data_IF_792649474190
#
_entry.id   IF_792649474190
#
_cell.length_a   1.000
_cell.length_b   1.000
_cell.length_c   1.000
_cell.angle_alpha   90.00
_cell.angle_beta   90.00
_cell.angle_gamma   90.00
#
_symmetry.space_group_name_H-M   'P 1'
#
loop_
_entity.id
_entity.type
_entity.pdbx_description
1 polymer ?
#
# COMPACT_ATOMS: atom_id res chain seq x y z
N UNK A 1 -5.68 -4.69 87.99
CA UNK A 1 -5.64 -3.58 86.75
C UNK A 1 -5.37 -3.73 85.40
N UNK A 2 -6.11 -4.22 84.71
CA UNK A 2 -5.64 -4.23 83.25
C UNK A 2 -5.80 -3.10 82.23
N UNK A 3 -4.76 -2.18 81.77
CA UNK A 3 -5.11 -1.74 81.36
C UNK A 3 -4.99 -2.16 79.59
N UNK A 4 -5.83 -1.49 79.40
CA UNK A 4 -6.66 -1.54 77.48
C UNK A 4 -5.58 -1.41 76.78
N UNK A 5 -5.17 -1.80 75.66
CA UNK A 5 -4.55 -1.21 74.19
C UNK A 5 -6.20 -0.94 73.91
N UNK A 6 -5.68 0.56 73.02
CA UNK A 6 -6.37 1.07 71.80
C UNK A 6 -5.82 0.84 70.48
N UNK A 7 -5.93 -0.30 70.32
CA UNK A 7 -5.47 -0.16 68.85
C UNK A 7 -5.84 0.84 67.43
N UNK A 8 -4.58 1.79 67.29
CA UNK A 8 -5.19 2.67 66.77
C UNK A 8 -5.04 2.05 64.73
N UNK A 9 -6.64 2.69 64.64
CA UNK A 9 -7.46 2.16 62.98
C UNK A 9 -6.38 2.44 61.92
N UNK A 10 -4.98 2.43 61.50
CA UNK A 10 -4.05 2.84 60.62
C UNK A 10 -4.45 2.36 59.11
N UNK A 11 -5.62 2.08 59.01
CA UNK A 11 -6.17 1.41 57.84
C UNK A 11 -6.78 2.69 56.90
N UNK A 12 -7.35 4.15 57.82
CA UNK A 12 -7.89 4.77 57.22
C UNK A 12 -6.99 6.17 56.32
N UNK A 13 -5.70 5.91 56.41
CA UNK A 13 -4.82 6.77 55.80
C UNK A 13 -4.46 6.43 54.60
N UNK A 14 -4.13 4.73 54.26
CA UNK A 14 -3.87 4.52 52.62
C UNK A 14 -5.15 4.01 52.46
N UNK A 15 -6.38 4.02 52.35
CA UNK A 15 -7.43 4.01 51.84
C UNK A 15 -7.93 5.44 51.22
N UNK A 16 -7.45 6.57 51.92
CA UNK A 16 -8.01 7.86 51.27
C UNK A 16 -7.01 8.04 50.33
N UNK A 17 -5.38 7.74 50.75
CA UNK A 17 -4.51 7.81 49.30
C UNK A 17 -5.09 7.08 48.17
N UNK A 18 -5.58 6.19 48.35
CA UNK A 18 -5.83 5.17 47.23
C UNK A 18 -7.27 5.71 46.37
N UNK A 19 -8.28 6.31 47.28
CA UNK A 19 -9.64 7.09 46.69
C UNK A 19 -8.92 8.65 46.26
N UNK A 20 -7.98 9.25 46.49
CA UNK A 20 -7.50 10.36 46.18
C UNK A 20 -6.50 10.23 44.71
N UNK A 21 -5.85 9.12 44.33
CA UNK A 21 -4.99 8.32 43.08
C UNK A 21 -6.26 8.15 42.61
N UNK A 22 -6.94 7.61 42.72
CA UNK A 22 -7.88 7.14 41.75
C UNK A 22 -8.69 7.96 41.25
N UNK A 23 -9.56 9.37 42.18
CA UNK A 23 -9.90 10.21 41.98
C UNK A 23 -9.09 11.08 40.93
N UNK A 24 -7.57 11.57 41.05
CA UNK A 24 -6.39 12.06 40.59
C UNK A 24 -6.70 11.52 39.01
N UNK A 25 -7.21 9.88 38.71
CA UNK A 25 -6.51 9.50 37.39
C UNK A 25 -7.70 9.17 37.08
N UNK A 26 -8.90 9.85 37.20
CA UNK A 26 -10.34 10.19 36.86
C UNK A 26 -10.66 11.50 36.33
N UNK A 27 -10.07 12.22 37.02
CA UNK A 27 -10.60 13.40 37.18
C UNK A 27 -9.17 14.69 35.69
N UNK A 28 -7.57 13.67 35.55
CA UNK A 28 -7.25 13.89 34.37
C UNK A 28 -8.31 14.40 33.39
N UNK A 29 -8.44 15.52 32.86
CA UNK A 29 -9.14 15.95 31.28
C UNK A 29 -8.23 14.70 30.37
N UNK A 30 -9.39 13.57 30.58
CA UNK A 30 -8.95 12.89 28.83
C UNK A 30 -8.25 14.10 28.07
N UNK A 31 -7.22 14.31 27.58
CA UNK A 31 -7.17 15.14 26.81
C UNK A 31 -7.30 14.25 25.40
N UNK A 32 -8.47 14.55 24.97
CA UNK A 32 -8.81 14.17 23.40
C UNK A 32 -8.33 14.65 22.84
N UNK A 33 -6.83 14.09 22.56
CA UNK A 33 -5.86 14.58 21.71
C UNK A 33 -6.19 14.27 19.93
N UNK A 34 -7.07 14.05 19.81
CA UNK A 34 -7.43 14.25 18.08
C UNK A 34 -8.36 14.82 17.65
N UNK A 35 -9.66 15.23 18.10
CA UNK A 35 -10.74 15.12 17.46
C UNK A 35 -11.25 16.89 17.01
N UNK A 36 -10.57 17.85 17.63
CA UNK A 36 -10.39 19.00 17.73
C UNK A 36 -9.35 19.65 16.52
N UNK A 37 -8.47 18.82 16.38
CA UNK A 37 -7.83 18.77 15.52
C UNK A 37 -6.97 18.11 14.47
N UNK A 38 -7.65 17.13 13.89
CA UNK A 38 -7.59 16.50 12.98
C UNK A 38 -7.35 18.11 11.23
N UNK A 39 -6.61 17.88 10.79
CA UNK A 39 -6.18 18.98 9.67
C UNK A 39 -8.18 18.63 8.90
N UNK A 40 -8.24 19.35 8.15
CA UNK A 40 -9.34 19.45 6.74
C UNK A 40 -8.17 18.95 6.05
N UNK A 41 -8.58 17.33 5.74
CA UNK A 41 -8.43 16.22 4.76
C UNK A 41 -8.72 17.35 3.22
N UNK A 42 -9.34 17.40 3.06
CA UNK A 42 -9.73 18.53 1.65
C UNK A 42 -8.68 19.63 1.89
N UNK A 43 -8.54 20.22 2.38
CA UNK A 43 -7.16 21.52 2.70
C UNK A 43 -6.11 21.12 2.18
N UNK A 44 -5.70 19.77 2.80
CA UNK A 44 -4.05 19.34 2.77
C UNK A 44 -4.00 18.80 1.28
N UNK A 45 -5.64 18.25 0.83
CA UNK A 45 -4.87 17.97 -0.36
C UNK A 45 -4.87 18.97 -1.90
N UNK A 46 -5.72 19.93 -1.85
CA UNK A 46 -5.82 21.40 -2.18
C UNK A 46 -4.00 21.56 -2.01
N UNK A 47 -3.78 22.00 -0.72
CA UNK A 47 -2.49 22.41 -0.27
C UNK A 47 -1.34 21.60 -1.54
N UNK A 48 -1.11 19.99 -1.12
CA UNK A 48 -0.27 19.36 -1.88
C UNK A 48 -0.46 19.32 -3.45
N UNK A 49 -1.76 19.14 -3.88
CA UNK A 49 -1.84 19.93 -5.38
C UNK A 49 -1.22 20.83 -5.89
N UNK A 50 -1.76 22.01 -5.16
CA UNK A 50 -1.21 23.32 -5.46
C UNK A 50 0.38 23.33 -4.98
N UNK A 51 0.75 22.97 -4.69
CA UNK A 51 2.22 22.94 -4.32
C UNK A 51 3.19 22.04 -5.25
N UNK A 52 2.32 20.75 -5.59
CA UNK A 52 2.75 20.13 -6.72
C UNK A 52 3.10 21.22 -8.71
N UNK A 53 1.83 21.42 -8.36
CA UNK A 53 1.73 22.39 -9.81
C UNK A 53 2.77 23.26 -9.42
N UNK A 54 2.74 24.09 -8.20
CA UNK A 54 3.55 25.25 -8.66
C UNK A 54 5.12 24.94 -8.66
N UNK A 55 5.59 23.81 -7.99
CA UNK A 55 7.04 23.07 -8.00
C UNK A 55 7.26 22.89 -9.60
N UNK A 56 6.27 22.60 -10.23
CA UNK A 56 6.77 22.36 -11.78
C UNK A 56 6.29 23.50 -12.40
N UNK A 57 6.18 24.44 -12.11
CA UNK A 57 5.66 25.84 -12.91
C UNK A 57 4.69 25.91 -13.28
N UNK A 58 3.40 24.53 -13.33
CA UNK A 58 2.52 24.61 -13.58
C UNK A 58 1.01 25.37 -13.23
N UNK A 59 0.76 25.78 -14.23
CA UNK A 59 -0.60 26.50 -13.63
C UNK A 59 -1.63 25.34 -13.67
N UNK A 60 -2.02 24.75 -14.78
CA UNK A 60 -3.06 23.63 -14.32
C UNK A 60 -2.49 21.96 -14.49
N UNK A 61 -3.64 21.27 -13.71
CA UNK A 61 -3.17 19.98 -13.46
C UNK A 61 -3.27 18.98 -14.99
N UNK A 62 -2.19 18.15 -14.80
CA UNK A 62 -1.76 17.19 -15.59
C UNK A 62 -1.47 18.02 -17.53
N UNK A 63 -1.11 19.55 -17.07
CA UNK A 63 -0.35 19.86 -18.40
C UNK A 63 1.23 19.95 -18.48
N UNK A 64 1.65 20.71 -19.38
CA UNK A 64 3.28 20.70 -19.46
C UNK A 64 3.92 19.59 -19.30
N UNK A 65 5.43 19.87 -18.40
CA UNK A 65 6.24 18.62 -18.03
C UNK A 65 5.46 17.52 -17.43
N UNK A 66 4.66 17.57 -16.17
CA UNK A 66 4.25 16.39 -15.67
C UNK A 66 2.79 15.79 -17.08
N UNK A 67 2.63 15.85 -17.87
CA UNK A 67 2.08 15.74 -18.92
C UNK A 67 2.80 14.73 -19.99
N UNK A 68 3.64 15.89 -20.09
CA UNK A 68 4.96 15.30 -21.03
C UNK A 68 5.94 14.50 -20.59
N UNK A 69 6.24 14.01 -19.01
CA UNK A 69 6.63 12.92 -18.93
C UNK A 69 5.01 11.93 -18.26
N UNK A 70 4.30 12.07 -19.13
CA UNK A 70 3.67 10.78 -18.60
C UNK A 70 4.31 9.17 -19.07
N UNK A 71 4.23 8.15 -18.01
CA UNK A 71 4.67 6.31 -18.31
C UNK A 71 6.25 6.98 -17.19
N UNK A 72 6.50 8.46 -16.97
CA UNK A 72 7.80 8.37 -15.73
C UNK A 72 6.80 7.87 -14.11
N UNK A 73 7.14 7.39 -13.08
CA UNK A 73 6.64 7.40 -12.05
C UNK A 73 6.39 8.60 -11.34
N UNK A 74 6.88 9.99 -11.08
CA UNK A 74 6.57 10.58 -10.65
C UNK A 74 5.30 11.67 -11.63
N UNK A 75 4.95 11.43 -12.30
CA UNK A 75 4.20 11.95 -13.13
C UNK A 75 3.14 11.23 -12.97
N UNK A 76 3.04 9.77 -13.30
CA UNK A 76 1.88 8.68 -13.11
C UNK A 76 1.23 8.85 -12.19
N UNK A 77 1.96 8.57 -10.61
CA UNK A 77 1.40 8.63 -9.43
C UNK A 77 0.98 9.75 -8.95
N UNK A 78 1.59 11.18 -9.88
CA UNK A 78 0.42 12.29 -9.30
C UNK A 78 -1.18 12.09 -10.15
N UNK A 79 -0.53 12.42 -11.50
CA UNK A 79 -1.77 11.73 -12.30
C UNK A 79 -3.55 10.50 -11.88
N UNK A 80 -2.92 9.76 -11.01
CA UNK A 80 -3.07 8.87 -10.44
C UNK A 80 -4.19 9.46 -9.43
N UNK A 81 -3.65 10.47 -8.78
CA UNK A 81 -4.00 11.06 -7.21
C UNK A 81 -4.84 12.36 -7.44
N UNK A 82 -4.71 13.03 -8.58
CA UNK A 82 -5.40 14.07 -9.11
C UNK A 82 -6.66 13.54 -9.41
N UNK A 83 -6.59 12.25 -10.05
CA UNK A 83 -7.61 11.49 -10.65
C UNK A 83 -8.64 10.90 -9.06
N UNK A 84 -8.07 10.12 -8.61
CA UNK A 84 -8.54 9.86 -7.22
C UNK A 84 -9.28 10.91 -6.23
N UNK A 85 -8.82 11.82 -6.08
CA UNK A 85 -9.26 13.05 -5.29
C UNK A 85 -10.06 13.34 -6.34
N UNK A 86 -11.08 13.59 -7.79
CA UNK A 86 -11.68 13.68 -8.16
C UNK A 86 -11.29 15.51 -8.60
N UNK A 87 -9.58 16.46 -8.25
CA UNK A 87 -9.17 17.45 -8.98
C UNK A 87 -8.96 17.92 -10.08
N UNK A 88 -8.34 16.36 -10.67
CA UNK A 88 -8.36 16.81 -12.38
C UNK A 88 -10.07 16.14 -13.24
N UNK A 89 -9.83 17.20 -14.40
CA UNK A 89 -11.12 17.62 -15.12
C UNK A 89 -11.11 16.06 -15.81
N UNK A 90 -12.11 16.09 -16.40
CA UNK A 90 -12.10 15.10 -17.58
C UNK A 90 -11.49 15.22 -18.76
N UNK A 91 -11.02 16.66 -19.57
CA UNK A 91 -10.19 16.55 -20.41
C UNK A 91 -9.40 16.96 -19.86
N UNK A 92 -8.40 17.40 -18.50
CA UNK A 92 -7.27 16.77 -18.18
C UNK A 92 -7.07 15.85 -18.37
N UNK A 93 -7.75 14.48 -17.53
CA UNK A 93 -7.16 13.16 -17.57
C UNK A 93 -7.19 12.76 -19.34
N UNK A 94 -7.88 13.02 -19.98
CA UNK A 94 -8.04 12.33 -21.26
C UNK A 94 -6.90 12.58 -22.11
N UNK A 95 -6.48 13.97 -21.71
CA UNK A 95 -5.30 14.40 -22.11
C UNK A 95 -3.56 14.08 -21.77
N UNK A 96 -4.11 13.51 -20.67
CA UNK A 96 -2.61 12.93 -20.15
C UNK A 96 -3.06 11.36 -20.44
N UNK A 97 -4.08 10.45 -20.21
CA UNK A 97 -4.10 9.60 -20.93
C UNK A 97 -3.23 8.90 -22.77
N UNK A 98 -3.68 10.33 -23.23
CA UNK A 98 -3.08 10.18 -24.78
C UNK A 98 -1.66 10.25 -24.77
N UNK A 99 -0.82 10.94 -23.83
CA UNK A 99 0.39 10.78 -23.57
C UNK A 99 1.01 9.57 -22.92
N UNK A 100 0.26 8.95 -21.79
CA UNK A 100 0.43 7.37 -21.13
C UNK A 100 0.81 6.47 -22.37
N UNK A 101 -0.74 6.54 -23.68
CA UNK A 101 -0.70 6.00 -24.48
C UNK A 101 0.53 5.79 -25.49
N UNK A 102 0.99 6.84 -25.97
CA UNK A 102 2.42 6.83 -26.68
C UNK A 102 3.38 6.61 -25.75
N UNK A 103 3.55 6.88 -24.80
CA UNK A 103 4.49 5.84 -23.54
C UNK A 103 4.35 4.51 -23.03
N UNK A 104 3.25 4.25 -23.51
CA UNK A 104 3.03 2.63 -23.53
C UNK A 104 3.15 1.29 -24.78
N UNK A 105 2.84 2.44 -25.74
CA UNK A 105 3.28 2.05 -27.23
C UNK A 105 4.43 1.60 -27.21
N UNK A 106 5.48 3.31 -27.06
CA UNK A 106 6.79 2.92 -26.91
C UNK A 106 7.31 2.08 -26.28
N UNK A 107 7.44 1.70 -24.63
CA UNK A 107 7.77 0.33 -23.73
C UNK A 107 7.44 -0.98 -24.30
N UNK A 108 5.98 -1.07 -25.27
CA UNK A 108 5.98 -2.52 -25.99
C UNK A 108 7.00 -2.30 -27.16
N UNK A 109 7.07 -1.41 -28.25
CA UNK A 109 7.95 -1.51 -29.20
C UNK A 109 9.44 -1.76 -28.73
N UNK A 110 9.83 -1.14 -27.50
CA UNK A 110 11.02 -2.03 -26.98
C UNK A 110 11.48 -3.18 -25.64
N UNK A 111 10.50 -4.02 -25.89
CA UNK A 111 10.16 -5.02 -24.88
C UNK A 111 11.22 -5.96 -24.96
N UNK A 112 11.85 -5.94 -25.89
CA UNK A 112 13.21 -7.03 -26.46
C UNK A 112 14.05 -6.16 -25.85
N UNK A 113 14.47 -4.67 -26.02
CA UNK A 113 15.89 -4.44 -25.44
C UNK A 113 15.94 -4.63 -23.70
N UNK A 114 16.99 -4.94 -23.38
CA UNK A 114 17.32 -5.36 -22.25
C UNK A 114 17.55 -4.15 -21.34
N UNK A 115 18.50 -2.83 -22.50
CA UNK A 115 18.07 -1.39 -21.94
C UNK A 115 16.93 -0.56 -21.80
N UNK A 116 16.23 -0.87 -22.18
CA UNK A 116 15.20 -0.24 -22.30
C UNK A 116 13.54 -0.79 -21.72
N UNK A 117 13.75 -1.80 -21.68
CA UNK A 117 12.93 -2.73 -21.10
C UNK A 117 12.60 -2.34 -19.37
N UNK A 118 11.20 -1.94 -19.02
CA UNK A 118 10.72 -1.26 -18.01
C UNK A 118 10.91 -2.80 -16.94
N UNK A 119 10.45 -2.41 -15.66
CA UNK A 119 9.77 -3.19 -14.28
C UNK A 119 8.42 -3.98 -14.70
N UNK A 120 8.11 -4.65 -14.95
CA UNK A 120 6.83 -5.30 -14.39
C UNK A 120 6.19 -4.12 -13.90
N UNK A 121 6.25 -3.86 -12.46
CA UNK A 121 5.75 -2.77 -11.56
C UNK A 121 5.62 -1.65 -12.00
N UNK A 122 6.40 -1.05 -12.94
CA UNK A 122 5.95 0.33 -14.01
C UNK A 122 5.10 -0.09 -14.63
N UNK A 123 4.85 -1.01 -15.71
CA UNK A 123 3.73 -1.41 -15.96
C UNK A 123 2.07 -1.67 -15.60
N UNK A 124 2.49 -2.29 -14.27
CA UNK A 124 1.17 -2.19 -13.43
C UNK A 124 0.92 -0.65 -12.88
N UNK A 125 1.79 0.45 -12.38
CA UNK A 125 1.98 1.85 -12.23
C UNK A 125 0.80 2.37 -13.17
N UNK A 126 1.18 2.27 -14.56
CA UNK A 126 0.77 2.59 -15.62
C UNK A 126 -0.50 2.11 -16.17
N UNK A 127 -0.60 0.97 -15.97
CA UNK A 127 -2.19 0.10 -15.90
C UNK A 127 -3.22 0.67 -14.84
N UNK A 128 -2.93 1.27 -13.03
CA UNK A 128 -3.59 1.82 -12.16
C UNK A 128 -3.59 3.11 -12.83
N UNK A 129 -2.52 3.82 -13.48
CA UNK A 129 -3.14 4.99 -13.81
C UNK A 129 -3.94 5.54 -14.82
N UNK A 130 -4.10 4.41 -15.85
CA UNK A 130 -5.02 4.23 -16.78
C UNK A 130 -6.26 4.17 -16.53
N UNK A 131 -6.68 3.43 -15.11
CA UNK A 131 -8.22 3.18 -14.87
C UNK A 131 -8.21 4.39 -13.98
N UNK A 132 -7.43 4.82 -13.00
CA UNK A 132 -7.85 6.32 -12.01
C UNK A 132 -8.06 7.28 -13.11
N UNK A 133 -7.65 7.64 -14.29
CA UNK A 133 -7.79 8.67 -15.48
C UNK A 133 -9.33 8.68 -15.63
N UNK A 134 -10.11 7.53 -15.83
CA UNK A 134 -11.10 6.37 -16.59
C UNK A 134 -10.93 5.95 -18.11
N UNK A 135 -9.15 5.23 -18.06
CA UNK A 135 -9.40 4.62 -19.47
C UNK A 135 -9.22 3.23 -19.12
N UNK A 136 -9.21 2.57 -20.35
CA UNK A 136 -9.40 0.42 -20.78
C UNK A 136 -8.32 0.21 -20.93
N UNK A 137 -7.15 -0.25 -19.49
CA UNK A 137 -6.25 -1.10 -19.44
C UNK A 137 -6.59 -2.38 -20.07
N UNK A 138 -7.77 -2.78 -20.67
CA UNK A 138 -7.34 -4.22 -21.19
C UNK A 138 -7.44 -3.41 -23.23
N UNK A 139 -7.69 -2.35 -23.38
CA UNK A 139 -7.29 -1.93 -24.84
C UNK A 139 -6.82 -0.75 -24.55
N UNK A 140 -5.27 -0.42 -24.66
CA UNK A 140 -4.78 0.41 -24.33
C UNK A 140 -3.56 1.37 -25.47
N UNK A 141 -3.95 2.03 -26.61
CA UNK A 141 -2.92 1.30 -27.46
C UNK A 141 -2.87 0.12 -28.49
N UNK A 142 -1.40 0.28 -28.87
CA UNK A 142 -1.27 -1.01 -30.05
C UNK A 142 0.34 -1.08 -29.88
N UNK A 143 0.48 -2.50 -29.96
CA UNK A 143 1.76 -3.09 -30.08
C UNK A 143 2.42 -2.57 -31.78
N UNK A 144 3.90 -2.96 -32.16
CA UNK A 144 4.10 -3.01 -33.50
C UNK A 144 3.80 -3.64 -34.59
N UNK A 145 2.96 -5.02 -33.98
CA UNK A 145 2.28 -5.68 -35.14
C UNK A 145 1.14 -5.17 -35.51
N UNK A 146 0.37 -3.59 -34.86
CA UNK A 146 -1.01 -3.48 -34.66
C UNK A 146 -1.54 -4.26 -34.12
N UNK A 147 -1.58 -5.13 -32.75
CA UNK A 147 -2.84 -5.80 -31.49
C UNK A 147 -2.81 -4.89 -30.74
N UNK A 148 -4.22 -4.94 -30.22
CA UNK A 148 -4.73 -3.95 -28.77
C UNK A 148 -3.51 -4.66 -27.59
N UNK A 149 -3.04 -3.33 -27.22
CA UNK A 149 -2.23 -4.16 -25.92
C UNK A 149 -3.48 -3.80 -24.44
N UNK A 150 -2.99 -4.84 -24.15
CA UNK A 150 -4.04 -5.47 -22.76
C UNK A 150 -3.07 -5.49 -21.94
N UNK A 151 -2.89 -4.80 -20.86
CA UNK A 151 -1.53 -4.35 -20.32
C UNK A 151 -2.37 -5.59 -18.93
N UNK A 152 -3.90 -5.71 -18.75
CA UNK A 152 -4.02 -6.69 -17.29
C UNK A 152 -3.67 -8.05 -17.92
N UNK A 153 -3.91 -8.75 -18.99
CA UNK A 153 -3.56 -10.06 -19.61
C UNK A 153 -1.83 -9.83 -19.63
N UNK A 154 -1.40 -9.14 -20.25
CA UNK A 154 0.39 -9.19 -20.54
C UNK A 154 1.40 -9.03 -19.08
N UNK A 155 0.59 -7.74 -18.15
CA UNK A 155 1.40 -7.87 -17.02
C UNK A 155 1.00 -8.67 -15.61
N UNK A 156 -0.12 -9.60 -15.82
CA UNK A 156 -0.47 -10.27 -14.76
C UNK A 156 -1.00 -11.55 -15.23
N UNK A 157 -2.09 -11.94 -15.66
CA UNK A 157 -2.54 -13.08 -16.26
C UNK A 157 -1.37 -13.93 -16.86
N UNK A 158 -1.18 -13.56 -17.55
CA UNK A 158 -0.18 -14.40 -18.54
C UNK A 158 1.22 -13.35 -18.41
N UNK A 159 1.52 -13.07 -17.27
CA UNK A 159 3.04 -12.13 -17.61
C UNK A 159 4.32 -13.40 -17.95
N UNK A 160 4.50 -14.27 -17.56
CA UNK A 160 5.18 -15.20 -17.98
C UNK A 160 5.85 -15.28 -19.13
N UNK A 161 4.64 -15.52 -19.76
CA UNK A 161 4.82 -15.89 -21.68
C UNK A 161 4.75 -13.90 -22.16
N UNK A 162 4.41 -12.97 -21.66
CA UNK A 162 4.28 -11.47 -22.49
C UNK A 162 5.52 -11.28 -22.17
N UNK A 163 5.52 -11.29 -20.44
CA UNK A 163 6.86 -9.64 -20.28
C UNK A 163 7.96 -10.50 -18.84
N UNK A 164 7.46 -11.68 -18.53
CA UNK A 164 8.31 -12.05 -17.38
C UNK A 164 7.51 -12.52 -16.23
N UNK A 165 8.24 -13.21 -15.02
CA UNK A 165 7.93 -13.67 -13.57
C UNK A 165 7.71 -12.04 -12.90
N UNK A 166 6.46 -12.22 -12.31
CA UNK A 166 6.66 -11.04 -11.66
C UNK A 166 7.71 -11.06 -10.30
N UNK A 167 7.65 -12.42 -9.99
CA UNK A 167 9.05 -12.22 -8.86
C UNK A 167 10.66 -11.83 -9.10
N UNK A 168 10.58 -11.56 -10.14
CA UNK A 168 11.89 -11.33 -10.56
C UNK A 168 12.71 -10.25 -9.96
N UNK A 169 11.47 -9.26 -9.67
CA UNK A 169 11.48 -7.56 -8.63
C UNK A 169 10.96 -8.05 -7.47
N UNK A 170 11.29 -9.65 -6.53
CA UNK A 170 10.71 -9.18 -5.70
C UNK A 170 9.34 -9.56 -4.84
N UNK A 171 9.00 -9.22 -3.66
CA UNK A 171 7.87 -9.05 -3.48
C UNK A 171 6.85 -8.49 -4.17
N UNK A 172 7.50 -6.90 -4.60
CA UNK A 172 7.03 -5.98 -5.43
C UNK A 172 5.31 -6.51 -6.22
N UNK A 173 6.57 -7.32 -7.19
CA UNK A 173 6.03 -7.37 -8.20
C UNK A 173 4.70 -8.26 -8.04
N UNK A 174 4.37 -9.53 -6.95
CA UNK A 174 3.39 -10.28 -6.67
C UNK A 174 1.86 -8.90 -5.75
N UNK A 175 2.60 -7.99 -5.79
CA UNK A 175 1.74 -6.67 -4.66
C UNK A 175 1.01 -6.04 -5.45
N UNK A 176 1.85 -5.67 -6.73
CA UNK A 176 1.09 -4.56 -7.40
C UNK A 176 0.31 -5.70 -8.73
N UNK A 177 1.11 -6.81 -9.02
CA UNK A 177 -0.08 -7.56 -10.05
C UNK A 177 -1.39 -7.69 -8.94
N UNK A 178 -1.71 -7.74 -8.19
CA UNK A 178 -2.77 -8.49 -7.20
C UNK A 178 -3.54 -7.28 -7.18
N UNK A 179 -2.70 -5.96 -6.44
CA UNK A 179 -3.74 -4.40 -6.76
C UNK A 179 -4.21 -3.97 -8.08
N UNK A 180 -3.69 -4.26 -9.58
CA UNK A 180 -3.69 -3.98 -10.57
C UNK A 180 -5.37 -4.63 -10.98
N UNK A 181 -5.46 -6.10 -10.62
CA UNK A 181 -6.46 -6.70 -11.17
C UNK A 181 -7.63 -6.62 -10.11
N UNK A 182 -7.30 -6.25 -8.80
CA UNK A 182 -8.54 -5.89 -7.92
C UNK A 182 -8.93 -4.72 -7.77
N UNK A 183 -8.52 -3.43 -8.81
CA UNK A 183 -8.60 -2.09 -8.81
C UNK A 183 -10.10 -2.14 -9.60
N UNK A 184 -10.53 -2.70 -10.52
CA UNK A 184 -11.66 -2.86 -11.36
C UNK A 184 -12.50 -4.11 -10.93
N UNK A 185 -11.73 -5.57 -9.86
CA UNK A 185 -12.33 -6.52 -9.66
C UNK A 185 -12.55 -7.18 -11.06
N UNK A 186 -11.32 -7.44 -12.35
CA UNK A 186 -11.19 -7.90 -13.56
C UNK A 186 -11.03 -9.22 -13.34
N UNK A 187 -12.01 -9.82 -14.03
CA UNK A 187 -11.84 -11.09 -14.16
C UNK A 187 -11.10 -12.68 -14.29
N UNK A 188 -10.25 -13.39 -13.48
CA UNK A 188 -9.39 -14.61 -13.98
C UNK A 188 -9.87 -15.20 -15.49
N UNK A 189 -9.20 -14.99 -16.27
CA UNK A 189 -9.35 -15.44 -17.64
C UNK A 189 -8.91 -17.43 -17.40
N UNK A 190 -10.06 -17.97 -18.46
CA UNK A 190 -9.28 -19.70 -18.03
C UNK A 190 -7.80 -19.95 -18.99
N UNK A 191 -6.94 -20.52 -18.38
CA UNK A 191 -5.83 -21.04 -18.30
C UNK A 191 -5.00 -19.79 -18.05
N UNK A 192 -5.04 -18.88 -17.09
CA UNK A 192 -4.20 -17.81 -16.66
C UNK A 192 -3.34 -18.52 -16.00
N UNK A 193 -1.38 -17.92 -16.34
CA UNK A 193 -0.30 -18.58 -15.51
C UNK A 193 -0.37 -18.25 -14.27
N UNK A 194 -1.07 -17.05 -13.67
CA UNK A 194 -0.95 -15.86 -12.24
C UNK A 194 -2.22 -16.02 -12.16
N UNK A 195 -3.12 -16.82 -11.24
CA UNK A 195 -4.59 -16.34 -11.10
C UNK A 195 -4.17 -15.50 -9.29
N UNK A 196 -5.21 -15.20 -8.86
CA UNK A 196 -5.15 -14.19 -7.53
C UNK A 196 -4.93 -15.08 -6.65
N UNK A 197 -5.42 -16.90 -6.55
CA UNK A 197 -5.29 -17.53 -5.49
C UNK A 197 -3.34 -17.80 -5.68
N UNK A 198 -2.78 -18.11 -6.42
CA UNK A 198 -0.95 -17.85 -7.16
C UNK A 198 -0.68 -16.66 -6.38
N UNK A 199 -0.93 -15.12 -6.63
CA UNK A 199 -0.80 -14.07 -6.10
C UNK A 199 -0.73 -14.02 -4.88
N UNK A 200 -1.75 -14.26 -4.26
CA UNK A 200 -1.92 -14.67 -2.52
C UNK A 200 -1.34 -15.66 -1.63
N UNK A 201 -1.16 -16.68 -2.32
CA UNK A 201 -0.28 -17.47 -1.86
C UNK A 201 1.16 -17.18 -1.43
N UNK A 202 1.98 -16.45 -2.61
CA UNK A 202 3.16 -15.87 -3.56
C UNK A 202 3.60 -14.93 -2.05
N UNK A 203 2.56 -14.01 -1.83
CA UNK A 203 2.47 -13.24 -1.05
C UNK A 203 2.51 -13.33 0.43
N UNK A 204 1.66 -14.73 0.73
CA UNK A 204 1.61 -15.33 2.39
C UNK A 204 3.24 -15.92 2.44
N UNK A 205 3.66 -16.85 1.65
CA UNK A 205 5.15 -17.05 1.44
C UNK A 205 6.00 -16.29 1.72
N UNK A 206 5.82 -15.31 1.76
CA UNK A 206 7.09 -14.56 2.17
C UNK A 206 7.24 -13.82 3.15
N UNK A 207 6.19 -14.08 4.07
CA UNK A 207 6.35 -13.70 5.32
C UNK A 207 7.50 -13.91 5.85
N UNK A 208 8.20 -13.04 6.98
CA UNK A 208 9.35 -13.45 7.66
C UNK A 208 8.88 -13.72 8.86
N UNK A 209 10.23 -14.27 9.79
CA UNK A 209 9.94 -14.74 11.20
C UNK A 209 9.71 -13.40 12.26
N UNK A 210 9.83 -12.29 12.35
CA UNK A 210 9.09 -11.36 13.19
C UNK A 210 8.10 -10.76 12.80
N UNK A 211 7.09 -11.39 11.39
CA UNK A 211 6.02 -11.02 10.82
C UNK A 211 5.56 -10.39 9.72
N UNK A 212 6.88 -9.64 9.34
CA UNK A 212 6.31 -8.80 8.45
C UNK A 212 7.38 -8.83 7.33
N UNK A 213 7.51 -8.19 6.36
CA UNK A 213 8.13 -8.40 4.81
C UNK A 213 9.08 -7.46 4.58
N UNK A 214 10.00 -8.01 3.96
CA UNK A 214 11.05 -7.92 2.94
C UNK A 214 10.89 -7.54 0.96
N UNK A 215 11.99 -7.01 0.68
CA UNK A 215 12.17 -6.55 -0.82
C UNK A 215 12.27 -8.33 -1.08
N UNK A 216 13.41 -8.76 -0.72
CA UNK A 216 13.36 -10.43 -1.10
C UNK A 216 13.89 -11.21 0.33
N UNK A 217 14.05 -12.52 0.24
CA UNK A 217 13.79 -13.52 1.88
C UNK A 217 15.30 -12.83 2.44
N UNK A 218 15.91 -11.98 1.92
CA UNK A 218 17.34 -12.02 2.85
C UNK A 218 17.47 -10.76 3.36
N UNK A 219 16.44 -9.72 3.07
CA UNK A 219 16.00 -8.94 3.49
C UNK A 219 15.74 -8.33 4.59
N UNK A 220 16.23 -7.40 5.61
CA UNK A 220 15.03 -7.62 6.70
C UNK A 220 13.64 -7.08 6.23
N UNK A 221 12.55 -7.03 7.42
CA UNK A 221 11.32 -6.26 7.17
C UNK A 221 11.38 -5.09 7.47
N UNK A 222 10.45 -4.49 6.53
CA UNK A 222 10.05 -3.18 6.83
C UNK A 222 8.92 -2.20 6.89
N UNK A 223 8.69 -1.08 6.73
CA UNK A 223 7.00 -0.95 7.06
C UNK A 223 6.87 -0.78 5.58
N UNK A 224 7.60 -0.01 4.63
CA UNK A 224 6.89 0.10 3.29
C UNK A 224 5.97 -1.39 2.81
N UNK A 225 6.66 -2.46 2.61
CA UNK A 225 6.99 -3.91 1.86
C UNK A 225 5.73 -4.58 3.38
N UNK A 226 5.72 -4.14 4.09
CA UNK A 226 4.84 -4.82 5.15
C UNK A 226 3.08 -4.15 4.86
N UNK A 227 3.30 -2.91 5.24
CA UNK A 227 2.10 -1.77 4.29
C UNK A 227 1.16 -2.57 3.38
N UNK A 228 2.61 -2.76 1.97
CA UNK A 228 1.69 -2.63 0.75
C UNK A 228 1.25 -3.80 1.04
N UNK A 229 2.26 -5.25 1.34
CA UNK A 229 1.42 -6.77 1.32
C UNK A 229 0.03 -6.21 1.95
N UNK A 230 -0.31 -5.72 3.42
CA UNK A 230 -1.60 -5.03 3.82
C UNK A 230 -2.53 -4.86 2.91
N UNK A 231 -2.21 -3.87 2.43
CA UNK A 231 -3.11 -3.01 1.48
C UNK A 231 -3.40 -3.94 0.07
N UNK A 232 -2.19 -4.90 -0.32
CA UNK A 232 -2.86 -5.69 -1.28
C UNK A 232 -3.94 -7.24 -0.55
N UNK A 233 -3.46 -7.34 0.26
CA UNK A 233 -4.25 -8.35 0.92
C UNK A 233 -5.82 -8.03 1.40
N UNK A 234 -5.83 -6.88 1.59
CA UNK A 234 -7.03 -6.30 2.70
C UNK A 234 -9.08 -6.91 1.98
N UNK A 235 -8.67 -7.07 0.69
CA UNK A 235 -10.10 -7.56 0.31
C UNK A 235 -10.05 -8.66 0.49
N UNK A 236 -9.09 -9.33 0.69
CA UNK A 236 -9.34 -10.92 1.19
C UNK A 236 -10.09 -11.19 2.91
N UNK A 237 -9.93 -10.17 3.51
CA UNK A 237 -10.10 -10.14 4.75
C UNK A 237 -11.28 -10.84 5.47
N UNK A 238 -11.05 -11.61 6.62
CA UNK A 238 -12.65 -12.11 6.56
C UNK A 238 -13.16 -13.46 5.97
N UNK A 239 -12.36 -13.57 5.20
CA UNK A 239 -12.40 -14.77 4.33
C UNK A 239 -11.58 -16.29 5.37
N UNK A 240 -12.71 -17.04 5.76
CA UNK A 240 -12.61 -18.61 6.27
C UNK A 240 -11.71 -19.57 4.95
N UNK A 241 -10.91 -19.09 3.86
CA UNK A 241 -10.19 -19.23 2.87
C UNK A 241 -8.66 -19.53 3.66
N UNK A 242 -8.05 -20.67 3.81
CA UNK A 242 -6.80 -21.23 3.81
C UNK A 242 -6.02 -21.62 2.44
N UNK A 243 -4.70 -20.65 2.50
CA UNK A 243 -3.94 -21.10 1.56
C UNK A 243 -2.81 -22.12 2.04
N UNK A 244 -2.23 -22.74 0.81
CA UNK A 244 -1.49 -23.85 0.88
C UNK A 244 0.00 -22.78 -0.11
N UNK A 245 1.03 -22.55 0.79
CA UNK A 245 1.83 -22.86 0.22
C UNK A 245 3.63 -23.17 0.37
N UNK A 246 4.34 -22.93 0.21
CA UNK A 246 5.59 -23.13 0.28
C UNK A 246 6.53 -21.78 1.08
N UNK A 247 6.68 -22.14 2.16
CA UNK A 247 7.35 -21.06 2.98
C UNK A 247 8.76 -20.60 2.28
N UNK A 248 9.06 -19.27 2.17
CA UNK A 248 10.50 -18.92 1.11
C UNK A 248 11.72 -19.08 2.53
N UNK A 249 10.97 -18.79 3.62
CA UNK A 249 12.20 -18.52 4.84
C UNK A 249 12.40 -19.98 5.07
N UNK A 250 11.18 -21.04 5.30
CA UNK A 250 11.57 -22.40 6.12
C UNK A 250 11.71 -23.64 5.12
N UNK A 251 11.36 -23.10 4.04
CA UNK A 251 11.18 -24.46 2.79
C UNK A 251 10.26 -25.44 3.11
N UNK A 252 9.29 -25.25 3.80
CA UNK A 252 8.48 -26.34 3.99
C UNK A 252 7.11 -25.89 3.44
N UNK A 253 5.86 -27.29 3.18
CA UNK A 253 4.40 -26.69 3.20
C UNK A 253 3.76 -26.26 4.61
N UNK A 254 3.22 -25.01 4.47
CA UNK A 254 2.56 -24.35 5.27
C UNK A 254 1.41 -23.64 4.41
N UNK A 255 0.61 -23.48 5.95
CA UNK A 255 -0.98 -23.19 5.67
C UNK A 255 -1.68 -21.92 6.35
N UNK A 256 -1.93 -21.01 5.88
CA UNK A 256 -2.19 -19.66 6.73
C UNK A 256 -4.01 -19.14 5.99
N UNK A 257 -4.17 -18.52 6.95
CA UNK A 257 -5.70 -17.46 6.04
C UNK A 257 -4.73 -16.25 5.83
N UNK A 258 -5.42 -15.24 5.18
CA UNK A 258 -4.96 -13.80 5.10
C UNK A 258 -4.98 -13.18 6.36
N UNK A 259 -6.02 -13.14 6.91
CA UNK A 259 -6.37 -12.46 8.75
C UNK A 259 -4.91 -12.61 9.90
N UNK A 260 -4.78 -14.55 9.89
CA UNK A 260 -3.44 -14.88 10.23
C UNK A 260 -2.48 -14.12 9.97
N UNK A 261 -1.53 -13.69 8.95
CA UNK A 261 -0.82 -13.27 8.42
C UNK A 261 -0.71 -11.92 8.35
N UNK A 262 -1.78 -11.13 8.17
CA UNK A 262 -2.20 -10.03 8.58
C UNK A 262 -1.66 -9.73 10.32
N UNK A 263 -2.50 -10.46 11.28
CA UNK A 263 -2.04 -10.18 12.54
C UNK A 263 -0.59 -10.11 12.54
N UNK A 264 0.07 -10.57 12.37
CA UNK A 264 1.77 -10.77 12.62
C UNK A 264 2.10 -9.49 12.23
N UNK A 265 1.56 -9.09 10.74
CA UNK A 265 2.09 -8.12 10.17
C UNK A 265 2.27 -6.93 10.71
N UNK A 266 0.49 -6.64 11.14
CA UNK A 266 0.30 -5.53 11.58
C UNK A 266 1.16 -5.09 12.96
N UNK A 267 1.54 -6.82 14.18
CA UNK A 267 2.27 -6.68 15.25
C UNK A 267 3.30 -6.13 14.91
N UNK A 268 4.16 -6.37 14.04
CA UNK A 268 5.03 -5.87 13.27
C UNK A 268 5.16 -4.20 13.37
N UNK A 269 4.18 -4.00 12.42
CA UNK A 269 4.49 -2.41 12.08
C UNK A 269 4.22 -1.80 13.44
N UNK A 270 3.34 -2.36 14.43
CA UNK A 270 3.35 -1.57 15.84
C UNK A 270 4.67 -1.86 16.39
N UNK A 271 5.25 -2.50 16.32
CA UNK A 271 6.92 -2.54 16.87
C UNK A 271 7.79 -1.61 16.04
N UNK A 272 8.04 -1.35 15.01
CA UNK A 272 8.31 -0.44 13.67
C UNK A 272 7.85 1.01 14.10
N UNK A 273 6.31 1.74 14.94
CA UNK A 273 5.93 2.55 15.19
C UNK A 273 6.92 3.69 16.34
N UNK A 274 7.35 4.51 16.08
CA UNK A 274 8.11 5.16 17.03
C UNK A 274 6.94 5.80 18.26
N UNK A 275 7.81 7.04 19.16
CA UNK A 275 6.63 7.29 20.36
C UNK A 275 5.93 8.57 19.80
N UNK A 276 6.27 9.28 18.82
CA UNK A 276 5.37 9.92 17.81
C UNK A 276 4.74 10.04 16.85
N UNK A 277 4.32 8.63 16.85
CA UNK A 277 3.13 7.98 15.61
C UNK A 277 3.67 7.77 14.40
N UNK A 278 4.60 8.36 14.35
CA UNK A 278 5.88 8.20 12.80
C UNK A 278 6.21 6.62 12.87
N UNK A 279 6.62 6.42 11.68
CA UNK A 279 7.31 5.14 11.13
C UNK A 279 8.26 4.98 11.17
N UNK A 280 9.17 3.88 11.50
CA UNK A 280 10.40 3.28 11.30
C UNK A 280 11.01 2.57 10.48
N UNK A 281 11.73 3.05 9.16
CA UNK A 281 12.60 2.06 8.31
C UNK A 281 13.74 2.58 8.33
N UNK A 282 14.75 1.17 8.64
CA UNK A 282 16.04 1.35 8.68
C UNK A 282 16.72 2.06 9.79
N UNK A 283 15.63 2.30 11.09
CA UNK A 283 15.75 3.16 12.45
C UNK A 283 15.58 4.82 12.02
N UNK A 284 15.25 4.95 10.16
CA UNK A 284 14.91 6.14 10.40
C UNK A 284 13.51 6.73 10.09
N UNK A 285 13.10 7.79 10.62
CA UNK A 285 11.55 8.28 10.39
C UNK A 285 11.54 8.98 8.64
N UNK A 286 10.22 8.22 8.30
CA UNK A 286 10.01 9.27 6.88
C UNK A 286 8.43 9.15 6.61
N UNK A 287 8.16 10.09 6.00
CA UNK A 287 6.90 10.41 5.69
C UNK A 287 6.04 9.74 4.91
N UNK A 288 6.92 8.60 3.86
CA UNK A 288 6.50 7.44 3.13
C UNK A 288 6.23 6.25 3.44
N UNK A 289 7.26 5.84 4.33
CA UNK A 289 6.86 4.81 5.17
C UNK A 289 5.38 4.90 6.41
N UNK A 290 5.67 6.38 6.91
CA UNK A 290 4.44 6.29 7.48
C UNK A 290 3.34 6.99 6.77
N UNK A 291 3.01 7.22 5.22
CA UNK A 291 2.25 7.31 4.47
C UNK A 291 1.51 5.88 4.32
N UNK A 292 2.18 4.71 4.08
CA UNK A 292 1.99 3.71 3.40
C UNK A 292 1.33 2.74 4.79
N UNK A 293 1.78 3.24 5.87
CA UNK A 293 1.20 2.38 7.68
C UNK A 293 -0.20 3.12 7.16
N UNK A 294 -0.10 4.10 7.03
CA UNK A 294 -1.82 4.86 7.29
C UNK A 294 -2.74 3.76 6.32
N UNK A 295 -2.15 4.03 4.38
CA UNK A 295 -3.07 3.33 3.89
C UNK A 295 -3.38 1.92 4.22
N UNK A 296 -2.61 1.12 4.85
CA UNK A 296 -2.59 -0.10 5.56
C UNK A 296 -3.70 -0.57 6.44
N UNK A 297 -3.80 0.37 7.19
CA UNK A 297 -4.68 0.46 8.36
C UNK A 297 -5.90 0.91 7.80
N UNK A 298 -6.21 1.95 6.81
CA UNK A 298 -7.23 2.80 6.40
C UNK A 298 -7.90 1.51 5.69
N UNK A 299 -7.43 0.50 5.13
CA UNK A 299 -7.34 -0.88 3.75
C UNK A 299 -8.18 -1.56 4.81
N UNK A 300 -7.96 -1.72 6.28
CA UNK A 300 -8.39 -2.85 6.71
C UNK A 300 -9.92 -2.41 7.58
N UNK A 301 -10.11 -1.13 7.86
CA UNK A 301 -11.07 -1.06 8.44
C UNK A 301 -10.44 -0.08 10.25
#
# INVERSE_FOLDING_TARGET
MRKGYKAKNRWSAGFLLLLLVAVWLTAMPRQVWAADRLPDVKQMEEGIVSWKSSSEGEKELLTGELRDQAGSAGSDWFAFDVARMGSATEEQRAAYLARLQDAVEAVYANKEDSMMRLRISDIHRMALTVIACGGDPENFGTDPDGNPINLIHDTVWNSNSCWGDPGDQGINGYIWALLTIDAKNYQEPEGAEWTREKLISELLSRQLADGGFGLIKTDPSDVDLTSMVLTALAPYRGQDKTYTYTGIISGQEETSTVDAVAEKAFARLSELQADDGSMLTYDERTSESTAWAMIALASWG
#
